data_IF_777687079212
#
_entry.id   IF_777687079212
#
_cell.length_a   1.000
_cell.length_b   1.000
_cell.length_c   1.000
_cell.angle_alpha   90.00
_cell.angle_beta   90.00
_cell.angle_gamma   90.00
#
_symmetry.space_group_name_H-M   'P 1'
#
loop_
_entity.id
_entity.type
_entity.pdbx_description
1 polymer ?
#
# COMPACT_ATOMS: atom_id res chain seq x y z
N UNK A 1 11.58 4.79 13.13
CA UNK A 1 10.19 4.05 12.32
C UNK A 1 9.30 4.76 13.06
N UNK A 2 7.96 4.93 12.53
CA UNK A 2 6.55 5.65 12.91
C UNK A 2 5.55 5.41 12.67
N UNK A 3 4.52 5.46 13.45
CA UNK A 3 3.50 4.97 12.88
C UNK A 3 2.05 6.11 12.88
N UNK A 4 1.89 5.98 11.65
CA UNK A 4 0.70 6.52 11.31
C UNK A 4 -0.60 6.01 11.31
N UNK A 5 -1.60 6.25 12.54
CA UNK A 5 -2.99 6.05 13.18
C UNK A 5 -3.97 6.03 12.12
N UNK A 6 -4.68 5.20 11.91
CA UNK A 6 -5.95 5.59 10.95
C UNK A 6 -7.21 5.03 11.98
N UNK A 7 -8.01 5.88 11.76
CA UNK A 7 -9.37 5.83 12.39
C UNK A 7 -10.67 5.07 11.56
N UNK A 8 -11.05 3.77 11.66
CA UNK A 8 -12.05 3.02 10.70
C UNK A 8 -13.11 3.28 11.26
N UNK A 9 -14.44 3.52 10.93
CA UNK A 9 -15.79 3.15 10.95
C UNK A 9 -15.93 2.25 11.33
N UNK A 10 -15.63 1.63 9.82
CA UNK A 10 -16.33 -0.32 9.58
C UNK A 10 -14.64 -1.24 9.80
N UNK A 11 -13.59 -0.77 10.45
CA UNK A 11 -12.46 -1.59 10.83
C UNK A 11 -11.69 -1.01 11.88
N UNK A 12 -12.57 -0.17 12.71
CA UNK A 12 -11.66 0.08 13.96
C UNK A 12 -10.26 0.96 13.93
N UNK A 13 -9.56 0.84 14.73
CA UNK A 13 -8.16 1.65 14.56
C UNK A 13 -6.77 0.62 14.15
N UNK A 14 -6.43 1.47 13.04
CA UNK A 14 -5.29 0.38 12.78
C UNK A 14 -3.94 1.28 12.78
N UNK A 15 -2.87 0.34 12.51
CA UNK A 15 -1.46 1.26 12.55
C UNK A 15 -0.51 0.92 11.62
N UNK A 16 -0.37 1.94 10.77
CA UNK A 16 0.32 1.86 9.46
C UNK A 16 1.85 2.37 9.92
N UNK A 17 2.98 1.25 9.71
CA UNK A 17 4.15 1.21 9.57
C UNK A 17 4.85 2.22 8.92
N UNK A 18 5.80 3.47 9.10
CA UNK A 18 6.69 3.85 8.17
C UNK A 18 8.02 4.57 8.31
N UNK A 19 8.87 4.49 7.41
CA UNK A 19 10.16 5.61 8.15
C UNK A 19 10.13 6.49 8.42
N UNK A 20 11.08 6.89 9.25
CA UNK A 20 10.55 8.20 10.15
C UNK A 20 10.99 9.58 8.92
N UNK A 21 11.49 9.08 7.74
CA UNK A 21 11.76 9.69 6.40
C UNK A 21 10.98 9.88 6.12
N UNK A 22 10.19 9.04 5.66
CA UNK A 22 8.39 9.16 4.85
C UNK A 22 7.08 9.56 5.53
N UNK A 23 7.10 9.97 6.71
CA UNK A 23 6.23 10.55 7.48
C UNK A 23 5.70 11.16 7.28
N UNK A 24 6.63 12.84 6.90
CA UNK A 24 6.13 13.94 6.55
C UNK A 24 5.64 13.91 5.28
N UNK A 25 6.24 13.03 4.16
CA UNK A 25 6.22 12.87 2.72
C UNK A 25 4.20 12.28 2.82
N UNK A 26 4.10 11.60 3.67
CA UNK A 26 3.00 10.61 4.06
C UNK A 26 1.74 11.73 4.32
N UNK A 27 1.84 12.47 5.04
CA UNK A 27 1.03 12.58 5.67
C UNK A 27 0.66 14.48 5.51
N UNK A 28 1.77 15.08 4.68
CA UNK A 28 1.53 16.29 4.26
C UNK A 28 0.75 16.22 2.91
N UNK A 29 -0.03 15.64 2.91
CA UNK A 29 -0.67 15.95 1.52
C UNK A 29 -2.01 16.12 1.69
N UNK A 30 -3.08 16.85 0.81
CA UNK A 30 -3.95 17.22 0.37
C UNK A 30 -5.58 16.60 0.82
N UNK A 31 -4.62 15.00 0.69
CA UNK A 31 -6.38 13.94 1.15
C UNK A 31 -5.96 13.27 2.16
N UNK A 32 -7.06 12.40 2.14
CA UNK A 32 -7.02 11.53 3.38
C UNK A 32 -6.51 10.33 2.93
N UNK A 33 -6.10 9.22 3.72
CA UNK A 33 -5.59 7.97 3.60
C UNK A 33 -6.51 7.34 5.09
N UNK A 34 -7.15 6.08 4.46
CA UNK A 34 -8.53 5.19 4.60
C UNK A 34 -7.43 3.95 4.95
N UNK A 35 -8.15 2.88 5.31
CA UNK A 35 -8.11 1.49 5.45
C UNK A 35 -8.71 1.19 4.61
N UNK A 36 -8.13 0.16 3.54
CA UNK A 36 -9.12 -1.11 2.96
C UNK A 36 -8.46 -2.11 2.98
N UNK A 37 -10.31 -2.63 2.79
CA UNK A 37 -10.00 -4.30 3.33
C UNK A 37 -10.41 -5.22 1.77
N UNK A 38 -9.19 -5.77 1.61
CA UNK A 38 -9.47 -6.76 0.98
C UNK A 38 -9.81 -8.51 0.69
N UNK A 39 -10.68 -8.81 0.89
CA UNK A 39 -11.17 -10.03 1.18
C UNK A 39 -11.20 -11.33 -0.42
N UNK A 40 -10.17 -12.00 -0.07
CA UNK A 40 -10.31 -13.09 -1.31
C UNK A 40 -10.26 -14.92 -0.80
N UNK A 41 -11.78 -15.30 -0.60
CA UNK A 41 -11.54 -16.38 0.21
C UNK A 41 -11.32 -16.40 1.86
N UNK A 42 -10.80 -16.98 2.42
CA UNK A 42 -10.48 -16.47 3.57
C UNK A 42 -9.78 -15.94 4.06
N UNK A 43 -8.80 -15.33 2.88
CA UNK A 43 -7.95 -14.21 3.66
C UNK A 43 -8.03 -12.69 3.22
N UNK A 44 -7.73 -12.14 4.51
CA UNK A 44 -7.81 -10.83 4.57
C UNK A 44 -6.61 -9.92 4.54
N UNK A 45 -6.55 -8.92 3.59
CA UNK A 45 -5.20 -7.92 3.56
C UNK A 45 -5.89 -6.74 3.84
N UNK A 46 -5.08 -6.22 4.71
CA UNK A 46 -5.31 -4.78 4.78
C UNK A 46 -4.81 -3.82 4.06
N UNK A 47 -4.78 -2.15 3.72
CA UNK A 47 -3.67 -1.62 3.11
C UNK A 47 -4.60 0.10 3.47
N UNK A 48 -3.77 1.37 3.35
CA UNK A 48 -3.57 1.79 3.29
C UNK A 48 -3.63 2.62 1.94
N UNK A 49 -4.99 3.30 1.31
CA UNK A 49 -5.51 3.91 0.55
C UNK A 49 -5.97 5.33 0.84
N UNK A 50 -5.95 6.24 -0.30
CA UNK A 50 -6.64 7.35 -0.60
C UNK A 50 -7.39 7.38 -2.45
N UNK A 51 -8.42 7.81 -2.06
CA UNK A 51 -8.98 8.27 -3.31
C UNK A 51 -9.14 9.43 -3.57
N UNK A 52 -8.47 10.18 -4.92
CA UNK A 52 -8.38 11.24 -5.08
C UNK A 52 -9.74 12.01 -5.65
N UNK A 53 -10.08 12.90 -5.72
CA UNK A 53 -11.18 13.63 -6.35
C UNK A 53 -10.15 14.44 -7.53
N UNK A 54 -11.11 14.45 -8.59
CA UNK A 54 -10.41 15.43 -9.72
C UNK A 54 -9.37 16.37 -9.75
N UNK A 55 -10.11 17.33 -8.73
CA UNK A 55 -8.75 18.24 -8.53
C UNK A 55 -7.90 17.92 -7.99
N UNK A 56 -7.85 16.81 -6.77
CA UNK A 56 -6.76 16.21 -6.29
C UNK A 56 -5.86 15.22 -6.70
N UNK A 57 -6.21 14.60 -8.06
CA UNK A 57 -5.70 13.63 -9.23
C UNK A 57 -5.20 14.72 -10.06
N UNK A 58 -5.69 15.66 -10.45
CA UNK A 58 -4.86 16.91 -11.90
C UNK A 58 -3.11 17.75 -11.23
N UNK A 59 -3.43 17.95 -9.54
CA UNK A 59 -2.81 18.13 -8.62
C UNK A 59 -1.25 17.36 -8.64
N UNK A 60 -1.77 15.71 -8.31
CA UNK A 60 -1.32 15.13 -8.22
C UNK A 60 0.01 14.53 -9.20
N UNK A 61 -0.92 14.94 -10.68
CA UNK A 61 -0.46 15.25 -12.01
C UNK A 61 0.89 15.86 -12.01
N UNK A 62 0.22 17.13 -11.66
CA UNK A 62 0.99 18.19 -11.84
C UNK A 62 2.21 18.41 -10.51
N UNK A 63 2.33 18.06 -9.62
CA UNK A 63 3.62 17.84 -9.08
C UNK A 63 4.35 16.68 -9.07
N UNK A 64 3.52 15.35 -10.06
CA UNK A 64 4.22 14.08 -10.02
C UNK A 64 3.94 13.17 -11.30
N UNK A 65 4.55 14.48 -12.32
CA UNK A 65 4.44 13.78 -13.94
C UNK A 65 4.65 12.69 -14.14
N UNK A 66 5.78 11.99 -13.43
CA UNK A 66 5.79 10.63 -13.49
C UNK A 66 5.50 9.63 -12.99
N UNK A 67 4.79 10.00 -11.97
CA UNK A 67 4.03 9.11 -11.46
C UNK A 67 2.31 8.57 -11.73
N UNK A 68 2.33 7.10 -11.83
CA UNK A 68 0.78 6.42 -12.08
C UNK A 68 -0.14 6.81 -11.15
N UNK A 69 -1.53 7.16 -11.44
CA UNK A 69 -2.32 6.77 -10.94
C UNK A 69 -3.55 6.76 -11.75
N UNK A 70 -4.35 5.30 -10.58
CA UNK A 70 -5.44 4.99 -12.02
C UNK A 70 -6.83 5.74 -12.26
N UNK A 71 -6.96 5.42 -12.88
CA UNK A 71 -8.17 6.61 -13.66
C UNK A 71 -9.40 7.10 -12.65
N UNK A 72 -9.78 5.94 -11.80
CA UNK A 72 -10.49 6.05 -10.95
C UNK A 72 -9.99 7.14 -9.41
N UNK A 73 -8.82 7.73 -9.53
CA UNK A 73 -8.25 8.60 -8.50
C UNK A 73 -7.46 7.56 -7.18
N UNK A 74 -7.92 6.47 -7.30
CA UNK A 74 -7.46 5.41 -6.57
C UNK A 74 -5.59 5.63 -5.98
N UNK A 75 -5.34 5.40 -4.85
CA UNK A 75 -3.99 5.56 -5.09
C UNK A 75 -3.52 4.83 -3.34
N UNK A 76 -2.52 3.63 -3.69
CA UNK A 76 -1.81 3.20 -2.71
C UNK A 76 -0.73 3.82 -1.88
N UNK A 77 -0.92 3.65 -0.57
CA UNK A 77 0.45 4.29 0.00
C UNK A 77 1.49 3.91 -0.06
N UNK A 78 1.73 2.66 -0.70
CA UNK A 78 3.22 1.94 -1.21
C UNK A 78 3.57 2.29 -2.19
N UNK A 79 2.60 2.88 -2.82
CA UNK A 79 2.91 3.20 -4.40
C UNK A 79 3.48 4.52 -4.54
N UNK A 80 2.86 5.49 -3.36
CA UNK A 80 2.83 7.06 -3.10
C UNK A 80 4.22 6.77 -2.91
N UNK A 81 4.43 6.02 -1.62
CA UNK A 81 6.59 5.79 -1.07
C UNK A 81 7.51 5.55 -2.65
N UNK A 82 6.93 4.26 -3.25
CA UNK A 82 7.98 3.83 -3.74
C UNK A 82 8.04 4.25 -4.94
N UNK A 83 7.19 4.75 -5.87
CA UNK A 83 6.84 5.12 -7.26
C UNK A 83 7.32 4.27 -8.21
N UNK A 84 6.36 3.52 -8.45
CA UNK A 84 6.58 2.15 -9.15
C UNK A 84 6.85 2.73 -10.88
N UNK A 85 7.80 1.59 -11.58
CA UNK A 85 7.55 2.07 -12.51
C UNK A 85 6.38 1.29 -13.25
N UNK A 86 6.07 1.69 -14.65
CA UNK A 86 4.80 0.95 -15.52
C UNK A 86 5.19 -0.12 -15.42
N UNK A 87 4.16 -1.18 -14.93
CA UNK A 87 4.13 -2.63 -15.51
C UNK A 87 5.24 -3.19 -14.18
N UNK A 88 5.59 -2.92 -13.36
CA UNK A 88 6.05 -3.32 -12.23
C UNK A 88 4.68 -3.44 -11.09
N UNK A 89 5.10 -4.18 -10.16
CA UNK A 89 4.50 -3.86 -8.84
C UNK A 89 5.25 -3.90 -7.75
N UNK A 90 4.34 -3.29 -6.41
CA UNK A 90 5.37 -3.47 -4.87
C UNK A 90 4.51 -4.15 -4.30
N UNK A 91 4.99 -5.28 -3.58
CA UNK A 91 5.31 -6.52 -2.81
C UNK A 91 5.59 -5.98 -1.37
N UNK A 92 4.99 -6.43 -0.65
CA UNK A 92 5.02 -6.28 0.83
C UNK A 92 5.63 -7.66 1.64
N UNK A 93 6.88 -7.60 1.99
CA UNK A 93 7.74 -8.59 1.81
C UNK A 93 7.23 -9.62 3.26
N UNK A 94 6.78 -9.51 3.99
CA UNK A 94 6.30 -9.93 5.50
C UNK A 94 4.17 -10.17 4.81
N UNK A 95 4.03 -9.74 4.36
CA UNK A 95 2.73 -10.38 3.47
C UNK A 95 1.68 -8.79 4.43
N UNK A 96 2.26 -8.13 5.10
CA UNK A 96 1.55 -7.01 6.10
C UNK A 96 0.82 -5.86 5.12
N UNK A 97 0.18 -5.20 4.58
CA UNK A 97 -0.08 -4.34 3.68
C UNK A 97 0.33 -2.77 4.23
N UNK A 98 0.13 -2.93 5.81
CA UNK A 98 0.35 -1.75 7.03
C UNK A 98 1.56 -1.96 7.01
N UNK A 99 2.65 -2.60 6.79
CA UNK A 99 3.95 -2.40 7.07
C UNK A 99 4.56 -1.72 5.93
N UNK A 100 4.28 -0.70 5.61
CA UNK A 100 5.02 0.18 4.71
C UNK A 100 6.62 0.91 4.45
N UNK A 101 7.15 0.30 5.56
CA UNK A 101 8.72 0.68 6.03
C UNK A 101 9.28 0.35 4.88
N UNK A 102 10.63 0.98 4.14
CA UNK A 102 10.93 0.90 2.78
C UNK A 102 11.61 -0.71 3.09
N UNK A 103 12.40 -1.19 3.75
CA UNK A 103 13.00 -2.60 4.12
C UNK A 103 11.81 -4.10 3.78
N UNK A 104 10.65 -3.82 4.09
CA UNK A 104 9.79 -4.39 3.84
C UNK A 104 8.72 -4.22 2.65
N UNK A 105 8.89 -3.69 1.98
CA UNK A 105 8.51 -2.93 0.37
C UNK A 105 9.36 -3.17 -0.84
N UNK A 106 9.11 -3.98 -1.99
CA UNK A 106 9.86 -3.71 -3.02
C UNK A 106 8.91 -4.19 -4.15
N UNK A 107 9.73 -2.87 -4.85
CA UNK A 107 9.64 -3.22 -6.63
C UNK A 107 9.93 -4.38 -7.16
N UNK A 108 8.98 -4.93 -7.79
CA UNK A 108 9.32 -6.73 -8.00
C UNK A 108 8.35 -6.45 -9.64
N UNK A 109 8.96 -7.77 -10.35
CA UNK A 109 8.13 -8.43 -11.99
C UNK A 109 6.57 -9.04 -10.79
N UNK A 110 5.83 -8.97 -11.61
CA UNK A 110 4.71 -9.83 -11.95
C UNK A 110 5.07 -11.09 -11.45
N UNK A 111 5.82 -11.58 -11.99
CA UNK A 111 6.40 -13.02 -11.59
C UNK A 111 6.56 -13.11 -10.55
N UNK A 112 7.79 -13.04 -9.74
CA UNK A 112 7.95 -12.46 -8.43
C UNK A 112 7.20 -12.09 -7.73
N UNK A 113 6.12 -11.38 -7.83
CA UNK A 113 4.50 -10.99 -6.93
C UNK A 113 4.05 -12.34 -6.42
N UNK A 114 3.94 -12.95 -7.76
CA UNK A 114 2.92 -14.29 -8.05
C UNK A 114 4.31 -15.53 -7.23
N UNK A 115 5.48 -15.56 -7.39
CA UNK A 115 5.78 -16.26 -6.56
C UNK A 115 6.21 -16.03 -4.98
N UNK A 116 6.04 -14.92 -4.03
CA UNK A 116 5.62 -14.36 -3.25
C UNK A 116 4.39 -14.68 -2.55
N UNK A 117 3.67 -14.44 -3.33
CA UNK A 117 1.96 -15.42 -2.98
C UNK A 117 1.97 -16.51 -2.56
N UNK A 118 3.02 -17.56 -3.54
CA UNK A 118 2.85 -19.08 -3.54
C UNK A 118 3.35 -19.22 -2.35
N UNK A 119 4.70 -18.83 -1.45
CA UNK A 119 5.12 -18.74 -0.62
C UNK A 119 4.47 -18.13 0.91
N UNK A 120 3.32 -17.48 0.01
CA UNK A 120 2.59 -17.59 1.96
C UNK A 120 1.51 -19.33 1.51
N UNK A 121 1.35 -19.40 0.49
CA UNK A 121 0.59 -20.35 0.57
C UNK A 121 0.97 -21.90 0.71
N UNK A 122 1.88 -21.52 0.81
CA UNK A 122 2.70 -23.35 0.78
C UNK A 122 2.99 -22.85 2.83
N UNK A 123 3.30 -21.80 3.13
CA UNK A 123 3.73 -21.59 4.80
C UNK A 123 2.40 -21.37 5.70
N UNK A 124 1.42 -21.81 4.83
CA UNK A 124 -0.03 -21.74 5.65
C UNK A 124 -0.38 -22.79 5.77
N UNK A 125 -0.35 -23.98 4.60
CA UNK A 125 -0.68 -24.81 4.44
C UNK A 125 0.63 -25.90 5.64
N UNK A 126 1.82 -25.46 5.64
CA UNK A 126 2.79 -26.20 6.61
C UNK A 126 2.47 -26.00 8.13
N UNK A 127 1.69 -24.51 8.54
CA UNK A 127 1.65 -24.28 9.36
C UNK A 127 -0.28 -24.97 9.93
N UNK A 128 -0.75 -26.01 9.00
CA UNK A 128 -1.94 -26.39 9.17
C UNK A 128 -1.64 -27.71 9.76
N UNK A 129 -0.65 -27.97 8.91
CA UNK A 129 -0.21 -29.66 9.07
C UNK A 129 0.28 -30.08 10.04
#
# INVERSE_FOLDING_TARGET
>A
MKKLIIESKTHGTKEVLLDESDYEFVTNVPWSWYIRRYKYKDKEKWYGEAKLTESQALKYKELFPDRYITPSGALMMHQFIMNSPKGMHIDHINHDGLDNRRENIRICTPSENAQNKRRLKNYLVIMQS
#
